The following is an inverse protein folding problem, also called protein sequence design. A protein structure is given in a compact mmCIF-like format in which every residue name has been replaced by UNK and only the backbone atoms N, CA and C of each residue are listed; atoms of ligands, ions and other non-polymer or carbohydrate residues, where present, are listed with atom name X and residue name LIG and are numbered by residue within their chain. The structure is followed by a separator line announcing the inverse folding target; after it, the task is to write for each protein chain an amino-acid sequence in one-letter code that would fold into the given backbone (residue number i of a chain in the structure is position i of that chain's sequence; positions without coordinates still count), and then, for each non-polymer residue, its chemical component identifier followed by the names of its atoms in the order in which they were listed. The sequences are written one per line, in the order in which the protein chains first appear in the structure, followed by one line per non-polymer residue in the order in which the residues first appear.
data_IF_416830377592
#
_entry.id   IF_416830377592
#
_cell.length_a   1.000
_cell.length_b   1.000
_cell.length_c   1.000
_cell.angle_alpha   90.00
_cell.angle_beta   90.00
_cell.angle_gamma   90.00
#
_symmetry.space_group_name_H-M   'P 1'
#
loop_
_entity.id
_entity.type
_entity.pdbx_description
1 polymer ?
#
# COMPACT_ATOMS: atom_id res chain seq x y z
N UNK A 1 -7.43 -5.94 65.05
CA UNK A 1 -8.04 -7.52 65.10
C UNK A 1 -8.38 -7.71 64.21
N UNK A 2 -7.66 -9.07 63.10
CA UNK A 2 -8.13 -9.41 61.73
C UNK A 2 -8.91 -9.19 61.18
N UNK A 3 -8.76 -8.70 59.65
CA UNK A 3 -9.79 -8.88 58.51
C UNK A 3 -9.95 -10.20 58.13
N UNK A 4 -10.84 -10.65 57.69
CA UNK A 4 -11.19 -11.84 57.14
C UNK A 4 -10.66 -12.23 55.43
N UNK A 5 -9.25 -13.12 55.40
CA UNK A 5 -8.90 -13.61 53.98
C UNK A 5 -9.99 -14.01 53.32
N UNK A 6 -10.10 -13.41 52.11
CA UNK A 6 -10.90 -13.76 50.89
C UNK A 6 -10.35 -14.50 49.85
N UNK A 7 -10.58 -15.70 49.45
CA UNK A 7 -9.30 -16.71 48.75
C UNK A 7 -9.65 -16.73 47.40
N UNK A 8 -8.70 -16.64 46.39
CA UNK A 8 -8.25 -16.11 44.60
C UNK A 8 -9.31 -18.01 43.95
N UNK A 9 -10.03 -17.20 43.15
CA UNK A 9 -10.97 -18.10 42.29
C UNK A 9 -10.16 -18.25 41.30
N UNK A 10 -9.58 -19.52 41.19
CA UNK A 10 -8.53 -19.87 39.86
C UNK A 10 -9.11 -20.00 38.80
N UNK A 11 -8.97 -19.66 37.43
CA UNK A 11 -10.04 -19.79 36.35
C UNK A 11 -8.67 -20.68 35.71
N UNK A 12 -8.94 -22.07 34.92
CA UNK A 12 -8.07 -22.98 34.72
C UNK A 12 -9.17 -22.60 33.04
N UNK A 13 -7.62 -22.29 32.26
CA UNK A 13 -7.68 -22.19 30.78
C UNK A 13 -8.15 -23.82 30.35
N UNK A 14 -8.88 -24.33 29.81
CA UNK A 14 -9.39 -25.56 29.21
C UNK A 14 -8.49 -25.14 27.54
N UNK A 15 -7.75 -26.75 27.22
CA UNK A 15 -7.00 -26.29 25.93
C UNK A 15 -8.13 -27.94 25.02
N UNK A 16 -8.47 -27.38 24.06
CA UNK A 16 -9.40 -27.90 23.32
C UNK A 16 -8.35 -28.38 21.99
N UNK A 17 -7.91 -29.61 21.96
CA UNK A 17 -7.05 -30.35 21.09
C UNK A 17 -8.25 -30.72 19.79
N UNK A 18 -8.12 -30.16 18.83
CA UNK A 18 -8.86 -30.96 17.65
C UNK A 18 -8.41 -31.73 16.76
N UNK A 19 -8.47 -33.21 16.68
CA UNK A 19 -7.88 -34.34 16.38
C UNK A 19 -8.00 -34.49 14.45
N UNK A 20 -7.18 -34.17 13.77
CA UNK A 20 -6.91 -34.35 12.77
C UNK A 20 -7.53 -35.61 11.78
N UNK A 21 -8.34 -35.78 10.96
CA UNK A 21 -8.96 -36.69 10.49
C UNK A 21 -8.24 -37.21 8.89
N UNK A 22 -7.45 -38.03 9.15
CA UNK A 22 -7.21 -38.19 7.01
C UNK A 22 -8.09 -38.91 6.40
N UNK A 23 -8.24 -38.12 5.60
CA UNK A 23 -9.02 -38.49 3.92
C UNK A 23 -8.23 -38.78 2.83
N UNK A 24 -7.89 -39.68 2.41
CA UNK A 24 -7.10 -39.99 1.26
C UNK A 24 -7.90 -39.98 0.19
N UNK A 25 -7.47 -39.61 -1.00
CA UNK A 25 -8.57 -39.86 -2.71
C UNK A 25 -6.88 -39.39 -3.65
N UNK A 26 -6.78 -40.69 -4.22
CA UNK A 26 -5.90 -40.20 -5.47
C UNK A 26 -6.35 -40.12 -6.38
N UNK A 27 -5.72 -38.95 -7.08
CA UNK A 27 -6.05 -38.29 -8.28
C UNK A 27 -4.82 -38.45 -8.87
N UNK A 28 -4.61 -39.89 -10.02
CA UNK A 28 -3.26 -39.73 -11.30
C UNK A 28 -3.51 -38.78 -12.47
N UNK A 29 -2.00 -38.45 -12.36
CA UNK A 29 -2.04 -37.73 -13.72
C UNK A 29 -1.35 -36.47 -14.05
N UNK A 30 -0.35 -36.44 -14.44
CA UNK A 30 0.02 -34.88 -15.23
C UNK A 30 1.94 -35.06 -15.41
N UNK A 31 1.98 -35.02 -16.42
CA UNK A 31 3.24 -34.88 -17.27
C UNK A 31 4.79 -34.55 -16.27
N UNK A 32 5.80 -35.01 -16.51
CA UNK A 32 7.26 -34.36 -15.99
C UNK A 32 7.79 -34.37 -17.46
N UNK A 33 7.61 -32.55 -17.73
CA UNK A 33 8.32 -31.98 -18.49
C UNK A 33 9.71 -31.73 -18.14
N UNK A 34 10.68 -32.30 -18.66
CA UNK A 34 12.29 -32.51 -19.07
C UNK A 34 12.83 -31.12 -19.14
N UNK A 35 13.47 -30.65 -18.67
CA UNK A 35 14.10 -29.51 -19.25
C UNK A 35 15.59 -29.93 -19.70
N UNK A 36 15.92 -30.20 -21.14
CA UNK A 36 17.10 -30.48 -22.02
C UNK A 36 17.73 -29.27 -21.07
N UNK A 37 19.36 -29.23 -20.85
CA UNK A 37 20.26 -28.40 -20.73
C UNK A 37 21.09 -28.44 -22.11
N UNK A 38 20.95 -26.93 -22.88
CA UNK A 38 21.69 -27.11 -24.06
C UNK A 38 22.87 -26.02 -23.76
N UNK A 39 24.18 -26.45 -23.69
CA UNK A 39 25.62 -25.78 -23.58
C UNK A 39 25.37 -24.67 -24.82
N UNK A 40 25.38 -23.57 -24.93
CA UNK A 40 26.43 -23.02 -26.30
C UNK A 40 27.12 -22.09 -25.44
N UNK A 41 28.42 -22.59 -25.82
CA UNK A 41 29.91 -21.57 -25.92
C UNK A 41 29.75 -20.45 -27.50
N UNK A 42 30.30 -19.17 -26.88
CA UNK A 42 30.00 -18.17 -27.99
C UNK A 42 29.84 -16.80 -27.14
N UNK A 43 30.88 -16.33 -27.11
CA UNK A 43 31.02 -14.77 -27.78
C UNK A 43 30.37 -13.36 -26.95
N UNK A 44 30.96 -13.11 -26.16
CA UNK A 44 30.86 -11.71 -25.64
C UNK A 44 30.41 -10.59 -26.88
N UNK A 45 29.50 -9.80 -27.06
CA UNK A 45 29.30 -8.37 -27.50
C UNK A 45 28.77 -7.48 -26.54
N UNK A 46 29.03 -6.48 -25.73
CA UNK A 46 28.39 -5.48 -25.38
C UNK A 46 27.70 -5.15 -26.62
N UNK A 47 25.98 -4.80 -26.34
CA UNK A 47 25.00 -4.04 -26.69
C UNK A 47 24.21 -3.83 -26.09
N UNK A 48 23.74 -2.49 -26.00
CA UNK A 48 23.26 -1.74 -25.64
C UNK A 48 21.62 -2.83 -24.79
N UNK A 49 21.06 -2.14 -23.98
CA UNK A 49 20.08 -2.42 -22.82
C UNK A 49 19.01 -2.09 -23.96
N UNK A 50 18.25 -2.84 -24.69
CA UNK A 50 17.13 -3.09 -25.59
C UNK A 50 16.32 -2.30 -24.66
N UNK A 51 15.64 -1.11 -24.91
CA UNK A 51 14.55 -0.22 -24.64
C UNK A 51 13.38 -0.92 -24.53
N UNK A 52 12.91 -0.99 -23.32
CA UNK A 52 11.01 -1.88 -22.83
C UNK A 52 10.47 -0.90 -23.89
N UNK A 53 9.98 -1.67 -25.13
CA UNK A 53 8.46 -0.77 -25.73
C UNK A 53 7.83 -1.29 -25.42
N UNK A 54 6.60 -0.79 -24.64
CA UNK A 54 4.79 -1.25 -24.97
C UNK A 54 3.83 -1.56 -24.30
N UNK A 55 4.16 -1.65 -22.86
CA UNK A 55 2.98 -1.23 -22.30
C UNK A 55 2.36 -0.19 -21.20
N UNK A 56 1.59 0.63 -22.23
CA UNK A 56 0.85 1.90 -21.38
C UNK A 56 0.93 1.85 -19.91
N UNK A 57 1.34 2.81 -19.46
CA UNK A 57 1.21 2.78 -17.49
C UNK A 57 0.18 2.36 -17.54
N UNK A 58 -0.90 2.74 -18.23
CA UNK A 58 -2.44 2.62 -17.34
C UNK A 58 -2.81 0.98 -17.00
N UNK A 59 -1.87 0.11 -17.99
CA UNK A 59 -2.11 -1.49 -17.26
C UNK A 59 -1.12 -2.10 -16.68
N UNK A 60 -0.40 -1.51 -16.03
CA UNK A 60 0.91 -1.35 -14.91
C UNK A 60 0.25 -2.32 -13.25
N UNK A 61 0.33 -3.60 -13.53
CA UNK A 61 -0.80 -4.22 -12.49
C UNK A 61 0.68 -4.07 -11.05
N UNK A 62 1.77 -4.15 -10.80
CA UNK A 62 2.58 -3.96 -10.11
C UNK A 62 4.06 -3.78 -10.76
N UNK A 63 4.82 -2.86 -10.58
CA UNK A 63 6.37 -2.85 -10.89
C UNK A 63 7.01 -3.77 -9.85
N UNK A 64 7.79 -4.79 -10.99
CA UNK A 64 9.35 -5.34 -10.17
C UNK A 64 9.95 -4.30 -9.87
N UNK A 65 10.56 -3.94 -9.02
CA UNK A 65 11.75 -2.93 -8.70
C UNK A 65 12.60 -3.55 -8.45
N UNK A 66 12.97 -4.12 -9.22
CA UNK A 66 14.82 -4.48 -9.08
C UNK A 66 15.82 -3.29 -8.57
N UNK A 67 15.89 -3.84 -7.48
CA UNK A 67 17.13 -3.25 -6.28
C UNK A 67 17.68 -1.94 -6.53
N UNK A 68 16.91 -1.15 -7.54
CA UNK A 68 17.94 0.18 -8.04
C UNK A 68 17.55 1.61 -7.06
N UNK A 69 18.60 2.93 -6.74
CA UNK A 69 18.33 3.51 -5.99
C UNK A 69 17.24 4.61 -6.80
N UNK A 70 16.21 4.81 -6.23
CA UNK A 70 14.74 5.27 -6.64
C UNK A 70 15.71 7.02 -6.62
N UNK A 71 15.49 8.04 -7.51
CA UNK A 71 15.86 9.04 -7.32
C UNK A 71 14.86 10.11 -7.62
N UNK A 72 14.30 10.71 -6.32
CA UNK A 72 13.28 11.91 -6.08
C UNK A 72 13.80 13.08 -5.85
N UNK A 73 15.20 13.52 -6.51
CA UNK A 73 15.85 14.86 -6.27
C UNK A 73 14.77 15.68 -7.14
N UNK A 74 13.95 15.68 -8.01
CA UNK A 74 13.10 16.19 -8.86
C UNK A 74 12.06 16.64 -8.36
N UNK A 75 11.55 16.23 -7.30
CA UNK A 75 10.53 16.79 -6.20
C UNK A 75 11.23 17.86 -5.01
N UNK A 76 9.72 18.29 -4.33
CA UNK A 76 10.29 19.18 -3.28
C UNK A 76 10.96 18.25 -1.91
N UNK A 77 11.29 18.98 -1.14
CA UNK A 77 12.11 18.11 -0.12
C UNK A 77 10.95 17.29 0.56
N UNK A 78 9.36 17.64 0.95
CA UNK A 78 8.38 17.22 1.61
C UNK A 78 7.94 15.28 1.13
N UNK A 79 7.92 15.98 -0.56
CA UNK A 79 7.45 14.94 -1.47
C UNK A 79 8.67 13.86 -1.91
N UNK A 80 9.96 14.44 -1.96
CA UNK A 80 11.08 13.38 -1.72
C UNK A 80 11.08 12.22 -0.59
N UNK A 81 10.81 13.20 0.68
CA UNK A 81 11.12 12.31 1.62
C UNK A 81 10.07 10.95 1.71
N UNK A 82 8.48 11.47 1.44
CA UNK A 82 7.08 11.08 1.46
C UNK A 82 7.44 9.41 -0.30
N UNK A 83 8.23 10.01 -0.96
CA UNK A 83 8.55 8.73 -1.74
C UNK A 83 9.54 8.21 -1.13
N UNK A 84 10.92 8.52 -0.88
CA UNK A 84 11.72 7.85 -0.41
C UNK A 84 11.40 6.97 0.83
N UNK A 85 10.83 7.33 1.62
CA UNK A 85 9.66 6.68 2.93
C UNK A 85 8.83 5.44 1.72
N UNK A 86 8.01 5.63 1.33
CA UNK A 86 7.33 4.71 0.47
C UNK A 86 8.00 3.83 -0.41
N UNK A 87 9.22 4.30 -0.69
CA UNK A 87 9.90 3.65 -1.87
C UNK A 87 10.76 2.23 -0.75
N UNK A 88 11.13 2.61 0.26
CA UNK A 88 12.15 2.00 1.30
C UNK A 88 11.03 0.63 1.87
N UNK A 89 10.08 0.88 2.07
CA UNK A 89 9.01 0.41 3.36
C UNK A 89 8.04 -0.19 2.52
N UNK A 90 7.43 -0.11 1.58
CA UNK A 90 6.43 -0.65 0.35
C UNK A 90 5.62 -1.66 0.93
N UNK A 91 6.94 -2.98 1.18
CA UNK A 91 7.23 -4.05 1.66
C UNK A 91 7.30 -4.84 2.78
N UNK A 92 7.30 -3.86 3.56
CA UNK A 92 7.68 -4.22 5.12
C UNK A 92 6.38 -5.33 5.83
N UNK A 93 6.74 -5.40 6.85
CA UNK A 93 5.65 -6.40 7.48
C UNK A 93 5.88 -6.03 8.67
N UNK A 94 6.68 -5.44 9.13
CA UNK A 94 6.91 -5.31 10.95
C UNK A 94 7.53 -3.43 10.90
N UNK A 95 7.65 -3.07 12.15
CA UNK A 95 7.56 -1.78 12.69
C UNK A 95 7.55 -1.68 13.99
N UNK A 96 8.62 -1.02 14.22
CA UNK A 96 9.42 -0.94 15.64
C UNK A 96 8.60 0.26 16.57
N UNK A 97 8.40 1.25 15.74
CA UNK A 97 7.78 2.43 15.95
C UNK A 97 6.39 2.81 15.55
N UNK A 98 6.02 2.18 14.61
CA UNK A 98 4.69 1.99 13.76
C UNK A 98 3.42 0.65 14.30
N UNK A 99 4.58 -0.27 14.70
CA UNK A 99 3.47 -1.48 14.47
C UNK A 99 2.87 -1.89 12.65
N UNK A 100 2.63 -2.75 12.58
CA UNK A 100 2.14 -3.65 11.22
C UNK A 100 0.76 -4.00 11.41
N UNK A 101 -0.50 -3.29 10.62
CA UNK A 101 -1.79 -4.00 9.97
C UNK A 101 -1.53 -5.05 9.45
N UNK A 102 -1.54 -6.58 9.44
CA UNK A 102 -1.95 -7.60 8.89
C UNK A 102 -3.32 -7.59 8.38
N UNK A 103 -3.08 -7.88 6.58
CA UNK A 103 -4.53 -7.27 5.47
C UNK A 103 -5.26 -6.09 5.41
N UNK A 104 -4.56 -4.93 6.63
CA UNK A 104 -4.86 -3.85 6.39
C UNK A 104 -4.27 -2.73 7.01
N UNK A 105 -2.96 -2.71 6.32
CA UNK A 105 -1.72 -1.54 6.78
C UNK A 105 -2.04 -0.30 5.96
N UNK A 106 -3.18 -0.23 5.04
CA UNK A 106 -2.84 0.53 4.19
C UNK A 106 -2.80 2.20 4.18
N UNK A 107 -3.66 2.62 5.46
CA UNK A 107 -3.63 3.74 6.29
C UNK A 107 -2.67 4.15 6.89
N UNK A 108 -2.29 3.47 7.94
CA UNK A 108 -1.40 2.92 8.55
C UNK A 108 0.00 3.69 7.90
N UNK A 109 0.62 2.66 6.52
CA UNK A 109 1.43 2.99 5.74
C UNK A 109 1.71 4.23 5.08
N UNK A 110 0.18 4.93 4.65
CA UNK A 110 0.27 5.94 4.19
C UNK A 110 0.26 7.54 4.93
N UNK A 111 0.02 6.97 6.37
CA UNK A 111 -0.11 7.85 7.38
C UNK A 111 1.53 8.28 7.69
N UNK A 112 2.41 7.04 7.64
CA UNK A 112 3.77 7.47 8.19
C UNK A 112 4.72 7.71 6.79
N UNK A 113 3.95 7.74 6.05
CA UNK A 113 4.86 8.46 4.99
C UNK A 113 4.63 9.96 4.78
N UNK A 114 3.48 10.42 4.97
CA UNK A 114 2.79 11.62 5.16
C UNK A 114 3.41 12.45 6.38
N UNK A 115 4.21 11.93 7.83
CA UNK A 115 4.83 12.36 8.82
C UNK A 115 6.41 12.47 7.82
N UNK A 116 6.40 11.34 7.21
CA UNK A 116 8.33 11.66 6.43
C UNK A 116 8.00 12.72 5.32
N UNK A 117 6.71 13.27 4.80
CA UNK A 117 6.46 14.72 3.95
C UNK A 117 7.13 15.63 5.22
N UNK A 118 6.62 15.72 6.49
CA UNK A 118 6.54 16.61 7.37
C UNK A 118 5.36 17.16 7.83
N UNK A 119 4.70 16.40 7.64
CA UNK A 119 2.97 16.62 8.63
C UNK A 119 3.35 16.47 9.66
N UNK A 120 2.35 17.16 10.60
CA UNK A 120 2.63 16.87 12.05
C UNK A 120 1.20 16.67 12.76
N UNK A 121 0.97 15.55 13.54
CA UNK A 121 0.43 15.01 13.80
C UNK A 121 -0.73 16.28 14.58
N UNK A 122 -1.94 16.07 15.11
CA UNK A 122 -2.79 16.46 15.88
C UNK A 122 -4.00 15.43 17.00
N UNK A 123 -4.74 16.14 17.53
CA UNK A 123 -5.72 15.52 17.99
C UNK A 123 -6.26 14.78 17.26
N UNK A 124 -6.34 14.39 16.10
CA UNK A 124 -7.74 13.76 15.74
C UNK A 124 -6.85 12.68 14.63
N UNK A 125 -5.83 13.07 13.94
CA UNK A 125 -4.66 12.15 13.48
C UNK A 125 -3.30 11.88 13.99
N UNK A 126 -3.17 11.13 14.98
CA UNK A 126 -1.73 10.40 15.88
C UNK A 126 -1.32 9.47 15.53
N UNK A 127 -0.54 8.80 16.03
CA UNK A 127 -0.05 7.66 16.60
C UNK A 127 0.76 7.34 18.11
N UNK A 128 0.96 6.23 18.86
CA UNK A 128 1.83 6.12 19.47
C UNK A 128 3.50 5.35 19.15
N UNK A 129 4.27 5.84 19.79
CA UNK A 129 5.47 5.58 19.24
C UNK A 129 6.26 4.17 19.67
N UNK A 130 4.71 3.27 20.77
CA UNK A 130 5.67 2.24 21.26
C UNK A 130 5.92 1.32 20.30
N UNK A 131 5.02 1.08 19.03
CA UNK A 131 5.22 -0.15 18.07
C UNK A 131 3.55 -0.79 18.32
N UNK A 132 2.79 -0.58 18.92
CA UNK A 132 1.46 -1.06 19.22
C UNK A 132 0.65 -0.12 17.93
N UNK A 133 0.45 -1.17 17.25
CA UNK A 133 -0.52 -0.47 16.16
C UNK A 133 -1.38 -0.14 15.99
N UNK A 134 -2.25 -0.32 17.28
CA UNK A 134 -3.64 0.01 17.59
C UNK A 134 -3.25 1.16 18.88
N UNK A 135 -2.47 1.45 18.90
CA UNK A 135 -2.13 2.77 19.79
C UNK A 135 -2.16 4.51 18.91
N UNK A 136 -3.69 4.41 17.94
CA UNK A 136 -3.34 5.50 17.19
C UNK A 136 -4.97 6.16 16.89
N UNK A 137 -5.36 7.20 16.51
CA UNK A 137 -6.36 7.58 16.19
C UNK A 137 -7.36 6.86 14.55
N UNK A 138 -8.27 7.35 14.72
CA UNK A 138 -8.74 6.38 13.67
C UNK A 138 -8.76 6.74 12.44
N UNK A 139 -8.34 7.61 12.25
CA UNK A 139 -7.61 8.75 11.05
C UNK A 139 -6.34 8.22 10.47
N UNK A 140 -5.84 7.61 11.80
CA UNK A 140 -4.41 7.23 11.16
C UNK A 140 -4.04 6.13 10.47
N UNK A 141 -5.51 5.24 10.89
CA UNK A 141 -5.36 3.59 10.60
C UNK A 141 -6.35 3.05 9.68
N UNK A 142 -7.48 4.52 9.38
CA UNK A 142 -9.04 3.59 8.72
C UNK A 142 -9.01 4.71 7.40
N UNK A 143 -9.07 4.29 6.09
CA UNK A 143 -9.26 5.09 4.95
C UNK A 143 -10.52 5.82 5.11
N UNK A 144 -11.82 5.45 5.82
CA UNK A 144 -12.88 6.50 5.87
C UNK A 144 -12.84 6.86 6.66
N UNK A 145 -11.88 6.92 7.98
CA UNK A 145 -11.92 7.92 8.79
C UNK A 145 -10.58 8.90 8.53
N UNK A 146 -9.64 8.40 7.75
CA UNK A 146 -9.36 9.67 7.06
C UNK A 146 -9.74 10.37 6.16
N UNK A 147 -10.49 9.56 4.87
CA UNK A 147 -11.27 10.43 4.57
C UNK A 147 -12.29 11.70 4.93
N UNK A 148 -12.81 11.70 6.23
CA UNK A 148 -13.42 12.49 6.96
C UNK A 148 -12.61 13.27 7.87
N UNK A 149 -11.46 12.88 8.50
CA UNK A 149 -10.59 14.25 8.56
C UNK A 149 -10.17 14.83 7.35
N UNK A 150 -10.06 14.42 6.49
CA UNK A 150 -9.16 15.27 5.44
C UNK A 150 -10.44 16.15 4.76
N UNK A 151 -11.76 15.65 5.12
CA UNK A 151 -12.84 16.56 4.62
C UNK A 151 -12.86 17.78 5.47
N UNK A 152 -12.73 17.88 6.79
CA UNK A 152 -13.04 18.65 7.91
C UNK A 152 -11.89 19.30 8.03
N UNK A 153 -10.64 19.18 7.31
CA UNK A 153 -9.26 19.84 7.53
C UNK A 153 -8.78 20.54 5.89
N UNK A 154 -9.45 21.12 5.17
CA UNK A 154 -8.94 21.61 3.88
C UNK A 154 -7.92 22.55 3.69
N UNK A 155 -7.17 23.13 4.58
CA UNK A 155 -5.75 23.43 4.97
C UNK A 155 -5.00 22.43 4.60
N UNK A 156 -5.22 21.09 4.87
CA UNK A 156 -3.82 19.90 4.83
C UNK A 156 -4.70 19.48 3.10
N UNK A 157 -5.51 19.07 2.79
CA UNK A 157 -5.50 18.57 1.49
C UNK A 157 -6.91 19.11 0.65
N UNK A 158 -6.54 19.23 -0.65
CA UNK A 158 -7.94 19.19 -1.40
C UNK A 158 -8.63 18.22 -2.37
N UNK A 159 -9.66 17.99 -1.88
CA UNK A 159 -10.34 16.99 -2.42
C UNK A 159 -10.48 16.78 -4.43
N UNK A 160 -10.22 16.20 -4.52
CA UNK A 160 -10.06 15.52 -6.24
C UNK A 160 -10.71 14.62 -6.82
N UNK A 161 -11.72 14.27 -8.00
CA UNK A 161 -12.11 13.29 -8.11
C UNK A 161 -11.46 12.62 -9.55
N UNK A 162 -11.53 11.46 -10.21
CA UNK A 162 -10.80 10.87 -11.10
C UNK A 162 -11.09 11.53 -12.24
N UNK A 163 -12.02 12.68 -12.80
CA UNK A 163 -12.05 13.13 -13.55
C UNK A 163 -11.37 14.51 -13.62
N UNK A 164 -10.90 14.52 -12.39
CA UNK A 164 -9.61 15.50 -11.91
C UNK A 164 -8.16 15.40 -12.11
N UNK A 165 -7.96 14.33 -12.71
CA UNK A 165 -6.31 13.55 -12.90
C UNK A 165 -5.82 14.94 -13.33
N UNK A 166 -5.94 15.36 -14.10
CA UNK A 166 -4.83 16.72 -14.51
C UNK A 166 -4.35 17.60 -13.35
N UNK A 167 -4.94 17.64 -12.40
CA UNK A 167 -4.32 18.21 -11.26
C UNK A 167 -3.78 17.56 -9.88
N UNK A 168 -3.93 15.76 -10.16
CA UNK A 168 -3.06 15.12 -8.96
C UNK A 168 -1.66 15.35 -9.48
N UNK A 169 -0.94 15.27 -8.77
CA UNK A 169 -0.01 15.61 -8.42
C UNK A 169 0.92 14.40 -7.39
N UNK A 170 2.25 13.99 -7.94
CA UNK A 170 3.22 12.98 -7.06
C UNK A 170 3.26 13.05 -6.11
N UNK A 171 3.36 12.56 -4.65
CA UNK A 171 3.02 12.99 -3.46
C UNK A 171 1.46 12.88 -2.53
N UNK A 172 0.60 13.49 -3.70
CA UNK A 172 -0.78 13.54 -3.26
C UNK A 172 -1.19 11.74 -2.84
N UNK A 173 -2.75 11.76 -2.11
CA UNK A 173 -3.00 10.19 -1.66
C UNK A 173 -3.93 10.01 -2.26
N UNK A 174 -4.08 9.00 -2.86
CA UNK A 174 -5.62 8.34 -3.55
C UNK A 174 -6.05 7.14 -2.49
N UNK A 175 -7.59 7.32 -2.71
CA UNK A 175 -7.98 6.88 -1.83
C UNK A 175 -9.20 6.19 -3.36
N UNK A 176 -9.55 4.55 -2.60
CA UNK A 176 -10.58 3.82 -3.40
C UNK A 176 -11.67 3.61 -2.63
N UNK A 177 -12.72 3.83 -3.91
CA UNK A 177 -14.13 2.96 -3.07
C UNK A 177 -13.81 1.68 -4.07
N UNK A 178 -13.57 0.35 -3.62
CA UNK A 178 -13.65 -0.74 -4.52
C UNK A 178 -15.11 -0.99 -4.99
N UNK A 179 -16.11 -0.66 -4.00
CA UNK A 179 -17.53 -1.33 -4.54
C UNK A 179 -18.65 -0.38 -4.80
N UNK A 180 -17.96 0.90 -4.81
CA UNK A 180 -18.62 1.41 -5.05
C UNK A 180 -19.93 2.16 -3.94
N UNK A 181 -19.48 2.04 -2.90
CA UNK A 181 -20.54 2.13 -1.61
C UNK A 181 -20.60 3.42 -1.26
N UNK A 182 -19.61 4.15 -1.68
CA UNK A 182 -19.83 5.53 -0.81
C UNK A 182 -18.77 5.63 0.28
N UNK A 183 -18.20 4.41 0.58
CA UNK A 183 -17.40 4.21 1.70
C UNK A 183 -15.81 4.30 0.83
N UNK A 184 -14.71 4.92 1.18
CA UNK A 184 -13.15 4.94 0.52
C UNK A 184 -12.98 3.84 1.61
N UNK A 185 -12.57 2.61 1.25
CA UNK A 185 -12.39 1.35 1.91
C UNK A 185 -10.43 1.11 1.80
N UNK A 186 -9.81 1.67 0.30
CA UNK A 186 -8.81 1.61 0.35
C UNK A 186 -7.73 2.80 -0.02
N UNK A 187 -6.72 3.25 0.82
CA UNK A 187 -5.61 4.56 0.65
C UNK A 187 -4.26 3.46 0.14
N UNK A 188 -3.80 4.83 -0.45
CA UNK A 188 -2.60 4.85 -1.23
C UNK A 188 -1.51 5.83 -1.39
N UNK A 189 -0.82 6.03 -2.01
CA UNK A 189 0.52 7.33 -2.39
C UNK A 189 0.88 7.57 -3.57
N UNK A 190 0.80 8.86 -4.48
CA UNK A 190 1.09 8.79 -5.59
C UNK A 190 2.11 8.67 -6.11
N UNK A 191 2.58 7.48 -6.84
CA UNK A 191 4.45 7.67 -6.73
C UNK A 191 4.78 8.26 -8.41
N UNK A 192 3.55 8.39 -9.58
CA UNK A 192 3.72 8.69 -10.60
C UNK A 192 2.42 9.40 -11.50
N UNK A 193 2.55 10.02 -12.08
CA UNK A 193 1.93 10.54 -13.01
C UNK A 193 1.85 11.21 -14.70
N UNK A 194 1.69 10.52 -15.34
CA UNK A 194 2.55 9.94 -16.69
C UNK A 194 0.77 10.55 -17.69
N UNK A 195 2.21 11.81 -18.72
CA UNK A 195 0.93 12.08 -19.96
C UNK A 195 1.23 11.58 -20.52
N UNK A 196 0.32 10.21 -21.41
CA UNK A 196 0.18 9.92 -22.12
C UNK A 196 0.49 10.65 -23.45
N UNK A 197 1.23 10.01 -24.53
CA UNK A 197 1.52 10.75 -26.12
C UNK A 197 -0.58 10.91 -26.67
N UNK A 198 -1.18 10.40 -26.29
CA UNK A 198 -2.95 10.91 -26.66
C UNK A 198 -3.59 11.52 -26.08
N UNK A 199 -2.62 12.38 -24.96
CA UNK A 199 -3.19 13.46 -23.63
C UNK A 199 -3.44 12.88 -22.67
N UNK A 200 -4.13 11.78 -22.46
CA UNK A 200 -4.48 10.69 -21.34
C UNK A 200 -3.74 10.74 -20.00
N UNK A 201 -3.91 10.42 -18.81
CA UNK A 201 -3.03 10.26 -17.39
C UNK A 201 -2.79 9.23 -16.93
N UNK A 202 -2.29 8.53 -16.80
CA UNK A 202 -1.91 7.53 -15.64
C UNK A 202 -1.26 8.02 -14.69
N UNK A 203 -1.94 7.41 -13.33
CA UNK A 203 -1.81 7.89 -12.48
C UNK A 203 -1.02 6.37 -11.59
N UNK A 204 0.00 6.56 -11.10
CA UNK A 204 0.51 5.30 -10.16
C UNK A 204 0.68 5.30 -9.00
N UNK A 205 0.45 4.43 -8.28
CA UNK A 205 0.81 4.23 -6.45
C UNK A 205 1.22 3.12 -5.90
N UNK A 206 1.56 4.01 -4.75
CA UNK A 206 2.18 2.90 -3.51
C UNK A 206 1.14 2.37 -2.60
N UNK A 207 1.47 1.20 -1.78
CA UNK A 207 0.14 1.00 -0.73
C UNK A 207 0.52 -0.58 -0.27
N UNK A 208 -0.27 -0.63 0.91
CA UNK A 208 0.60 -2.31 2.20
C UNK A 208 -0.61 -3.04 2.14
N UNK A 209 -1.81 -3.00 1.70
CA UNK A 209 -2.62 -3.75 2.56
C UNK A 209 -2.46 -4.75 1.03
N UNK A 210 -2.18 -4.87 -0.27
CA UNK A 210 -1.73 -5.55 -1.14
C UNK A 210 -0.25 -4.79 -1.48
N UNK A 211 0.83 -5.30 -0.73
CA UNK A 211 2.33 -4.79 -1.23
C UNK A 211 2.31 -4.43 -2.73
N UNK A 212 2.47 -2.96 -3.06
CA UNK A 212 2.83 -2.60 -4.45
C UNK A 212 3.65 -1.41 -4.30
N UNK A 213 4.64 -0.96 -5.52
CA UNK A 213 5.24 -0.15 -5.81
C UNK A 213 5.02 0.19 -7.32
N UNK A 214 4.06 1.23 -7.54
CA UNK A 214 3.69 1.91 -8.82
C UNK A 214 2.74 0.95 -9.73
N UNK A 215 1.64 0.69 -8.98
CA UNK A 215 0.47 0.30 -9.40
C UNK A 215 -0.57 0.82 -10.55
N UNK A 216 -0.86 0.42 -11.46
CA UNK A 216 -2.28 1.91 -11.90
C UNK A 216 -3.13 2.14 -11.37
N UNK A 217 -3.69 2.76 -11.23
CA UNK A 217 -5.04 2.92 -10.96
C UNK A 217 -6.09 2.79 -11.45
N UNK A 218 -5.84 2.97 -12.70
CA UNK A 218 -6.67 2.22 -13.90
C UNK A 218 -6.42 0.56 -14.09
N UNK A 219 -5.69 0.08 -13.54
CA UNK A 219 -5.76 -1.42 -13.41
C UNK A 219 -6.61 -2.20 -12.45
N UNK A 220 -6.39 -1.08 -11.10
CA UNK A 220 -6.90 -1.27 -10.03
C UNK A 220 -8.39 -1.32 -10.04
N UNK A 221 -8.86 -0.08 -10.40
CA UNK A 221 -10.35 -0.12 -10.92
C UNK A 221 -10.91 -0.99 -11.66
N UNK A 222 -10.30 -1.22 -12.76
CA UNK A 222 -10.89 -2.00 -13.82
C UNK A 222 -10.81 -3.48 -14.19
N UNK A 223 -9.45 -3.79 -13.43
CA UNK A 223 -8.80 -5.07 -13.40
C UNK A 223 -9.43 -5.99 -12.26
N UNK A 224 -8.20 -4.72 -11.07
CA UNK A 224 -8.37 -5.76 -9.87
C UNK A 224 -9.69 -6.20 -8.58
N UNK A 225 -10.17 -4.66 -8.95
CA UNK A 225 -11.65 -4.32 -8.58
C UNK A 225 -12.64 -3.56 -9.75
N UNK A 226 -12.69 -4.59 -10.24
CA UNK A 226 -13.54 -3.82 -11.41
C UNK A 226 -15.24 -2.98 -10.82
N UNK A 227 -14.63 -1.94 -11.31
CA UNK A 227 -16.15 -1.19 -10.99
C UNK A 227 -16.00 0.03 -9.48
N UNK A 228 -14.60 -0.20 -9.38
CA UNK A 228 -14.25 0.41 -8.15
C UNK A 228 -14.36 2.14 -8.77
N UNK A 229 -14.28 2.67 -8.17
CA UNK A 229 -13.91 4.70 -7.74
C UNK A 229 -12.64 5.01 -6.96
N UNK A 230 -11.91 5.87 -7.93
CA UNK A 230 -10.56 6.42 -7.63
C UNK A 230 -11.14 7.91 -6.96
N UNK A 231 -10.42 8.44 -6.05
CA UNK A 231 -10.24 9.55 -5.67
C UNK A 231 -8.90 9.93 -4.99
N UNK A 232 -9.04 11.27 -4.85
CA UNK A 232 -7.46 11.80 -4.83
C UNK A 232 -7.52 13.13 -3.14
N UNK A 233 -6.67 13.08 -2.78
CA UNK A 233 -6.54 13.77 -1.59
C UNK A 233 -4.75 14.89 -2.25
N UNK A 234 -5.58 15.96 -2.89
CA UNK A 234 -4.15 17.13 -3.11
C UNK A 234 -4.04 18.06 -2.26
N UNK A 235 -2.29 17.59 -1.70
CA UNK A 235 -1.78 18.11 -0.84
C UNK A 235 -0.95 18.70 -1.25
N UNK A 236 -0.50 20.72 -0.58
CA UNK A 236 -0.07 21.46 -0.69
C UNK A 236 1.59 21.24 -1.11
N UNK A 237 2.40 21.59 -1.82
CA UNK A 237 3.83 21.49 -1.54
C UNK A 237 4.56 22.90 -0.55
#
# INVERSE_FOLDING_TARGET
MSPSEQSPVSRRRGVLALAAVAGVVLVAGGAAVAWSAVQGDGTASNGASDTVSGASGAGREASDVESGVADFSAYSDGVAAQLAYAFEHWDDTESDTFGYLDDNDCVNFTSQSLLARGWAEDDEWWYDESGDAYGHADAWISSTAMRDYLEEHPERATALTDDERASVKVGDVVQFDWDDSGDRDHTGIVTSVETEPDGSITILYAGHTDPTWDRSVDWAITELHPGGVAYYWSIPE
#
